data_IF_971132261039
#
_entry.id   IF_971132261039
#
_cell.length_a   1.000
_cell.length_b   1.000
_cell.length_c   1.000
_cell.angle_alpha   90.00
_cell.angle_beta   90.00
_cell.angle_gamma   90.00
#
_symmetry.space_group_name_H-M   'P 1'
#
loop_
_entity.id
_entity.type
_entity.pdbx_description
1 polymer ?
#
# COMPACT_ATOMS: atom_id res chain seq x y z
N UNK A 1 14.02 -28.59 -18.58
CA UNK A 1 14.74 -29.58 -18.78
C UNK A 1 15.47 -30.35 -17.35
N UNK A 2 15.18 -31.86 -18.08
CA UNK A 2 15.62 -32.59 -16.64
C UNK A 2 17.59 -32.80 -16.41
N UNK A 3 17.90 -32.00 -17.12
CA UNK A 3 19.48 -32.37 -17.17
C UNK A 3 20.30 -30.85 -16.55
N UNK A 4 19.38 -29.97 -16.44
CA UNK A 4 19.71 -28.32 -16.04
C UNK A 4 19.65 -28.79 -14.54
N UNK A 5 20.79 -27.62 -13.92
CA UNK A 5 20.60 -27.47 -12.64
C UNK A 5 20.35 -25.92 -12.31
N UNK A 6 18.78 -26.27 -11.87
CA UNK A 6 17.99 -24.63 -11.21
C UNK A 6 18.67 -24.29 -10.35
N UNK A 7 18.67 -23.31 -9.65
CA UNK A 7 19.26 -22.84 -7.93
C UNK A 7 18.17 -21.81 -7.98
N UNK A 8 17.71 -21.69 -7.00
CA UNK A 8 16.80 -20.38 -6.06
C UNK A 8 15.50 -20.53 -6.94
N UNK A 9 14.98 -21.70 -7.26
CA UNK A 9 13.53 -21.38 -7.96
C UNK A 9 12.73 -21.25 -7.05
N UNK A 10 11.90 -19.67 -7.86
CA UNK A 10 10.80 -19.63 -6.70
C UNK A 10 9.76 -19.04 -7.70
N UNK A 11 8.73 -18.87 -7.18
CA UNK A 11 7.37 -18.53 -7.83
C UNK A 11 7.22 -17.12 -7.15
N UNK A 12 7.11 -15.76 -7.88
CA UNK A 12 6.43 -14.29 -7.47
C UNK A 12 5.54 -13.78 -7.59
N UNK A 13 4.50 -13.60 -6.97
CA UNK A 13 2.97 -12.83 -7.41
C UNK A 13 3.28 -11.52 -7.10
N UNK A 14 3.19 -10.93 -7.78
CA UNK A 14 3.04 -9.33 -7.63
C UNK A 14 1.42 -8.89 -7.67
N UNK A 15 1.13 -8.84 -6.48
CA UNK A 15 -0.19 -8.12 -6.44
C UNK A 15 -0.40 -6.45 -5.84
N UNK A 16 -1.36 -5.87 -5.94
CA UNK A 16 -1.49 -5.19 -5.47
C UNK A 16 -2.46 -4.63 -3.87
N UNK A 17 -1.53 -3.94 -3.11
CA UNK A 17 -1.84 -4.27 -1.34
C UNK A 17 -2.84 -3.45 -1.14
N UNK A 18 -3.49 -2.88 -2.18
CA UNK A 18 -4.14 -1.39 -1.66
C UNK A 18 -5.66 -2.25 -2.19
N UNK A 19 -5.98 -3.09 -3.20
CA UNK A 19 -7.07 -4.10 -3.34
C UNK A 19 -7.04 -5.40 -3.31
N UNK A 20 -5.91 -6.00 -2.84
CA UNK A 20 -5.96 -7.23 -2.31
C UNK A 20 -5.34 -7.00 -1.00
N UNK A 21 -5.83 -8.43 -0.04
CA UNK A 21 -4.79 -8.76 1.13
C UNK A 21 -4.92 -10.36 1.19
N UNK A 22 -3.73 -10.87 1.51
CA UNK A 22 -3.18 -12.81 1.46
C UNK A 22 -3.98 -13.27 2.90
N UNK A 23 -4.85 -14.20 2.43
CA UNK A 23 -5.06 -14.82 3.60
C UNK A 23 -4.13 -15.81 3.79
N UNK A 24 -3.33 -15.40 4.61
CA UNK A 24 -2.61 -16.66 5.66
C UNK A 24 -2.62 -17.88 6.46
N UNK A 25 -3.66 -17.90 6.56
CA UNK A 25 -4.11 -19.09 7.46
C UNK A 25 -3.92 -20.22 6.04
N UNK A 26 -4.82 -20.06 5.16
CA UNK A 26 -4.71 -21.26 4.40
C UNK A 26 -3.46 -21.20 3.37
N UNK A 27 -3.04 -20.45 3.69
CA UNK A 27 -1.08 -20.73 2.45
C UNK A 27 -0.49 -21.02 3.98
N UNK A 28 -0.34 -21.20 4.74
CA UNK A 28 -0.07 -21.68 6.23
C UNK A 28 0.13 -23.40 6.02
N UNK A 29 -1.51 -23.62 5.76
CA UNK A 29 -1.74 -25.21 5.20
C UNK A 29 -0.97 -25.65 4.00
N UNK A 30 -0.98 -25.23 3.53
CA UNK A 30 -0.04 -25.73 2.18
C UNK A 30 1.28 -26.35 2.54
N UNK A 31 2.55 -25.26 3.13
CA UNK A 31 3.47 -25.39 3.73
C UNK A 31 3.28 -26.51 4.48
N UNK A 32 2.67 -26.46 5.15
CA UNK A 32 2.51 -27.67 6.09
C UNK A 32 1.95 -29.20 5.63
N UNK A 33 1.46 -29.41 4.43
CA UNK A 33 0.74 -30.47 3.50
C UNK A 33 2.49 -31.02 3.15
N UNK A 34 2.65 -32.45 3.33
CA UNK A 34 3.43 -33.58 3.39
C UNK A 34 3.13 -33.84 1.66
N UNK A 35 1.45 -33.27 1.36
CA UNK A 35 1.78 -33.81 -0.13
C UNK A 35 1.98 -33.14 -1.45
N UNK A 36 2.77 -31.93 -0.99
CA UNK A 36 3.33 -30.73 -1.91
C UNK A 36 4.71 -30.24 -1.48
N UNK A 37 5.50 -31.58 -1.48
CA UNK A 37 7.13 -31.57 -0.56
C UNK A 37 8.07 -30.36 -1.69
N UNK A 38 7.35 -30.13 -2.72
CA UNK A 38 8.43 -29.41 -3.69
C UNK A 38 8.16 -27.53 -3.39
N UNK A 39 7.17 -27.22 -2.43
CA UNK A 39 6.74 -25.73 -1.54
C UNK A 39 7.81 -26.04 -0.14
N UNK A 40 9.01 -25.10 -0.11
CA UNK A 40 9.68 -25.14 0.41
C UNK A 40 9.68 -24.23 1.95
N UNK A 41 9.21 -23.06 1.33
CA UNK A 41 8.70 -21.55 2.25
C UNK A 41 8.20 -21.30 1.37
N UNK A 42 7.55 -19.93 2.26
CA UNK A 42 6.87 -18.46 1.42
C UNK A 42 7.55 -16.99 2.61
N UNK A 43 7.49 -15.98 1.88
CA UNK A 43 7.66 -14.69 2.67
C UNK A 43 6.64 -13.89 1.69
N UNK A 44 6.45 -12.65 2.06
CA UNK A 44 5.66 -11.30 1.72
C UNK A 44 6.53 -10.20 2.22
N UNK A 45 6.80 -9.21 0.80
CA UNK A 45 7.47 -8.23 0.98
C UNK A 45 6.65 -7.31 0.38
N UNK A 46 6.14 -5.88 1.08
CA UNK A 46 5.97 -4.49 1.19
C UNK A 46 6.44 -3.99 0.20
N UNK A 47 5.99 -3.54 -0.99
CA UNK A 47 6.58 -2.29 -1.92
C UNK A 47 7.64 -3.08 -2.54
N UNK A 48 7.89 -4.33 -2.93
CA UNK A 48 8.89 -4.92 -3.85
C UNK A 48 9.33 -3.98 -4.90
N UNK A 49 10.93 -4.16 -4.53
CA UNK A 49 11.81 -3.11 -5.74
C UNK A 49 11.19 -1.61 -5.89
N UNK A 50 10.33 -1.12 -4.98
CA UNK A 50 9.83 -0.11 -4.62
C UNK A 50 8.71 0.42 -6.22
N UNK A 51 8.00 -0.95 -5.96
CA UNK A 51 7.35 -1.42 -7.46
C UNK A 51 6.00 -0.55 -7.10
N UNK A 52 5.39 -0.18 -5.75
CA UNK A 52 4.14 -0.14 -5.60
C UNK A 52 3.30 -1.71 -5.28
N UNK A 53 3.87 -2.06 -5.86
CA UNK A 53 3.34 -3.97 -5.43
C UNK A 53 3.94 -4.55 -4.23
N UNK A 54 3.28 -5.35 -3.79
CA UNK A 54 3.49 -6.60 -2.38
C UNK A 54 3.73 -7.33 -3.56
N UNK A 55 4.93 -8.27 -3.16
CA UNK A 55 5.38 -9.60 -3.59
C UNK A 55 5.26 -10.54 -2.80
N UNK A 56 4.18 -11.72 -2.86
CA UNK A 56 3.87 -12.77 -2.46
C UNK A 56 5.51 -13.94 -3.06
N UNK A 57 6.09 -14.29 -2.43
CA UNK A 57 7.07 -15.35 -2.95
C UNK A 57 7.25 -16.91 -2.11
N UNK A 58 7.16 -17.71 -3.41
CA UNK A 58 7.41 -19.11 -2.91
C UNK A 58 8.28 -19.62 -3.54
N UNK A 59 9.41 -20.74 -1.83
CA UNK A 59 10.63 -20.85 -2.31
C UNK A 59 10.12 -22.11 -2.71
N UNK A 60 11.10 -22.83 -3.86
CA UNK A 60 10.79 -24.35 -4.61
C UNK A 60 11.85 -25.05 -3.99
N UNK A 61 11.07 -26.12 -3.68
CA UNK A 61 12.70 -27.21 -3.37
C UNK A 61 12.64 -27.73 -4.77
N UNK A 62 13.83 -27.69 -5.07
CA UNK A 62 14.44 -27.71 -6.88
C UNK A 62 14.22 -29.61 -6.99
N UNK A 63 14.39 -30.51 -6.47
CA UNK A 63 14.69 -31.56 -6.59
C UNK A 63 13.06 -32.49 -6.76
N UNK A 64 12.59 -31.83 -5.68
CA UNK A 64 11.02 -32.25 -5.61
C UNK A 64 10.40 -32.00 -6.81
N UNK A 65 10.70 -30.45 -7.23
CA UNK A 65 9.86 -29.88 -8.09
C UNK A 65 9.89 -30.47 -9.58
N UNK A 66 11.24 -31.02 -9.89
CA UNK A 66 11.84 -31.28 -11.06
C UNK A 66 11.19 -33.13 -11.38
N UNK A 67 11.36 -33.24 -10.14
CA UNK A 67 10.95 -35.00 -10.18
C UNK A 67 9.33 -34.83 -10.21
N UNK A 68 8.16 -33.80 -9.63
CA UNK A 68 7.15 -34.06 -9.61
C UNK A 68 6.37 -33.87 -11.38
N UNK A 69 7.40 -32.48 -11.82
CA UNK A 69 7.18 -32.25 -13.13
C UNK A 69 7.30 -33.33 -14.10
N UNK A 70 8.44 -34.31 -14.29
CA UNK A 70 8.50 -35.41 -14.87
C UNK A 70 7.60 -36.64 -14.59
N UNK A 71 6.83 -36.34 -13.56
CA UNK A 71 6.11 -37.61 -13.23
C UNK A 71 4.82 -37.19 -13.92
N UNK A 72 4.79 -35.91 -13.96
CA UNK A 72 3.27 -35.08 -14.84
C UNK A 72 3.10 -34.73 -15.88
N UNK A 73 4.55 -34.66 -16.86
CA UNK A 73 4.45 -34.63 -17.83
C UNK A 73 4.45 -32.81 -18.27
N UNK A 74 5.55 -32.35 -17.05
CA UNK A 74 5.59 -30.41 -17.02
C UNK A 74 4.63 -30.15 -16.68
N UNK A 75 3.81 -30.60 -15.71
CA UNK A 75 2.75 -29.79 -15.08
C UNK A 75 3.10 -30.00 -13.12
N UNK A 76 3.16 -28.86 -12.78
CA UNK A 76 3.24 -28.64 -11.32
C UNK A 76 2.56 -27.87 -10.41
N UNK A 77 2.02 -28.41 -9.73
CA UNK A 77 0.24 -27.92 -9.28
C UNK A 77 1.23 -26.84 -7.64
N UNK A 78 0.61 -25.60 -7.49
CA UNK A 78 1.44 -24.10 -6.74
C UNK A 78 -0.10 -24.25 -5.56
N UNK A 79 0.50 -23.93 -4.55
CA UNK A 79 -0.59 -23.57 -3.47
C UNK A 79 -1.78 -22.78 -4.31
N UNK A 80 -3.12 -23.12 -4.00
CA UNK A 80 -4.40 -21.99 -4.33
C UNK A 80 -3.84 -21.00 -2.91
N UNK A 81 -3.80 -19.64 -3.98
CA UNK A 81 -3.71 -18.16 -2.66
C UNK A 81 -4.86 -17.93 -2.70
N UNK A 82 -5.43 -17.92 -1.73
CA UNK A 82 -6.78 -17.24 -1.41
C UNK A 82 -6.68 -16.01 -0.90
N UNK A 83 -7.35 -14.78 -1.80
CA UNK A 83 -7.30 -13.21 -1.48
C UNK A 83 -8.57 -12.65 -0.63
N UNK A 84 -8.64 -11.94 0.01
CA UNK A 84 -9.81 -10.82 0.35
C UNK A 84 -9.60 -9.96 -0.42
N UNK A 85 -10.54 -9.06 -0.96
CA UNK A 85 -11.04 -7.67 -1.63
C UNK A 85 -11.04 -6.90 -0.24
N UNK A 86 -9.80 -5.78 -0.42
CA UNK A 86 -9.93 -4.63 1.05
C UNK A 86 -11.19 -4.35 0.87
N UNK A 87 -11.99 -3.81 1.72
CA UNK A 87 -13.55 -3.52 1.29
C UNK A 87 -13.63 -1.92 1.28
N UNK A 88 -12.25 -1.12 1.36
CA UNK A 88 -12.25 0.12 -0.04
C UNK A 88 -11.83 -0.05 -1.02
N UNK A 89 -11.07 -0.74 -1.85
CA UNK A 89 -10.90 -1.08 -3.14
C UNK A 89 -11.65 -0.45 -3.78
N UNK A 90 -10.74 0.56 -5.35
CA UNK A 90 -11.66 0.84 -5.96
C UNK A 90 -12.37 0.14 -6.70
N UNK A 91 -13.33 0.45 -7.42
CA UNK A 91 -13.49 -0.58 -8.80
C UNK A 91 -12.63 -0.61 -10.02
N UNK A 92 -12.77 -1.10 -10.77
CA UNK A 92 -11.51 -1.30 -12.19
C UNK A 92 -11.38 -2.60 -12.46
N UNK A 93 -10.41 -2.91 -13.59
CA UNK A 93 -9.74 -3.82 -13.75
C UNK A 93 -8.43 -3.97 -13.24
N UNK A 94 -8.03 -4.82 -13.12
CA UNK A 94 -7.02 -5.10 -12.32
C UNK A 94 -5.83 -5.99 -12.61
N UNK A 95 -4.56 -6.09 -12.93
CA UNK A 95 -4.01 -7.17 -13.39
C UNK A 95 -3.56 -8.17 -12.41
N UNK A 96 -3.06 -9.18 -12.28
CA UNK A 96 -1.96 -9.92 -11.50
C UNK A 96 -1.23 -10.11 -11.98
N UNK A 97 0.22 -10.51 -11.81
CA UNK A 97 1.46 -10.45 -12.32
C UNK A 97 2.09 -11.84 -11.48
N UNK A 98 2.06 -13.24 -12.16
CA UNK A 98 3.28 -14.16 -11.65
C UNK A 98 4.25 -14.03 -12.29
N UNK A 99 5.33 -14.50 -11.98
CA UNK A 99 6.81 -15.33 -11.89
C UNK A 99 7.38 -15.85 -12.22
N UNK A 100 8.03 -16.42 -12.87
CA UNK A 100 8.95 -17.97 -12.04
C UNK A 100 10.70 -17.16 -12.51
N UNK A 101 11.24 -17.17 -11.62
CA UNK A 101 12.96 -16.81 -10.97
C UNK A 101 13.85 -18.02 -10.86
N UNK A 102 14.73 -17.99 -11.00
CA UNK A 102 15.62 -18.97 -10.24
C UNK A 102 17.19 -18.84 -11.54
N UNK A 103 18.27 -19.00 -11.07
CA UNK A 103 19.19 -19.63 -12.47
C UNK A 103 19.22 -20.46 -12.84
N UNK A 104 19.38 -20.07 -14.58
CA UNK A 104 19.20 -21.59 -15.32
C UNK A 104 17.90 -21.41 -16.23
N UNK A 105 17.08 -20.66 -15.73
CA UNK A 105 15.95 -19.85 -16.74
C UNK A 105 15.28 -19.30 -17.73
N UNK A 106 16.32 -18.75 -18.06
CA UNK A 106 16.74 -17.87 -18.91
C UNK A 106 16.68 -18.20 -20.34
N UNK A 107 16.79 -19.73 -20.90
CA UNK A 107 16.90 -20.40 -21.69
C UNK A 107 15.08 -20.48 -22.28
N UNK A 108 14.44 -20.66 -21.72
CA UNK A 108 13.04 -20.23 -21.82
C UNK A 108 12.08 -19.42 -22.82
N UNK A 109 13.05 -18.15 -23.03
CA UNK A 109 12.50 -17.40 -24.23
C UNK A 109 12.39 -17.63 -25.49
N UNK A 110 13.35 -18.32 -25.36
CA UNK A 110 13.55 -19.23 -26.91
C UNK A 110 12.89 -20.42 -27.32
N UNK A 111 12.44 -20.98 -25.93
CA UNK A 111 11.37 -21.96 -26.25
C UNK A 111 9.80 -21.35 -26.39
N UNK A 112 9.41 -20.34 -25.51
CA UNK A 112 8.10 -20.32 -25.84
C UNK A 112 7.71 -18.07 -25.51
N UNK A 113 8.30 -17.48 -26.04
CA UNK A 113 8.66 -15.99 -26.34
C UNK A 113 7.16 -15.27 -25.63
N UNK A 114 6.20 -16.17 -25.60
CA UNK A 114 4.70 -15.54 -25.22
C UNK A 114 4.88 -15.26 -24.06
N UNK A 115 5.16 -16.97 -23.18
CA UNK A 115 5.75 -16.84 -21.32
C UNK A 115 6.24 -16.08 -20.83
N UNK A 116 7.16 -15.28 -21.32
CA UNK A 116 8.20 -14.62 -21.06
C UNK A 116 7.74 -12.86 -21.10
N UNK A 117 8.16 -12.36 -19.60
CA UNK A 117 8.15 -10.77 -19.66
C UNK A 117 9.87 -9.87 -19.52
N UNK A 118 9.70 -8.91 -19.57
CA UNK A 118 10.65 -7.79 -19.00
C UNK A 118 11.29 -8.50 -17.65
N UNK A 119 11.82 -8.42 -17.13
CA UNK A 119 12.10 -8.55 -15.57
C UNK A 119 12.54 -7.07 -15.41
N UNK A 120 11.57 -6.39 -15.08
CA UNK A 120 11.73 -4.88 -14.68
C UNK A 120 12.16 -4.69 -13.19
N UNK A 121 12.37 -5.52 -12.11
CA UNK A 121 12.30 -5.52 -10.89
C UNK A 121 13.63 -6.40 -10.52
N UNK A 122 14.30 -6.74 -11.63
CA UNK A 122 15.29 -8.11 -10.85
C UNK A 122 14.91 -8.73 -9.81
N UNK A 123 13.90 -9.43 -10.88
CA UNK A 123 13.68 -10.89 -9.52
C UNK A 123 14.05 -11.86 -9.65
N UNK A 124 14.76 -12.53 -10.62
CA UNK A 124 16.08 -13.08 -10.50
C UNK A 124 17.59 -13.17 -9.83
N UNK A 125 18.13 -11.72 -9.16
CA UNK A 125 18.87 -11.31 -8.55
C UNK A 125 20.00 -11.65 -9.30
N UNK A 126 19.80 -11.09 -10.60
CA UNK A 126 21.38 -11.03 -11.35
C UNK A 126 21.78 -9.83 -11.74
N UNK A 127 21.09 -8.62 -11.53
CA UNK A 127 21.45 -7.40 -11.16
C UNK A 127 21.23 -6.65 -12.93
N UNK A 128 20.13 -7.46 -13.73
CA UNK A 128 19.77 -6.53 -14.64
C UNK A 128 17.97 -6.57 -15.01
N UNK A 129 17.91 -5.38 -15.00
CA UNK A 129 16.52 -5.15 -15.27
C UNK A 129 15.74 -5.54 -16.76
N UNK A 130 16.37 -5.69 -17.61
CA UNK A 130 16.14 -5.77 -18.92
C UNK A 130 16.13 -7.39 -19.99
N UNK A 131 16.31 -8.03 -18.90
CA UNK A 131 16.63 -9.42 -18.69
C UNK A 131 15.01 -9.69 -19.03
N UNK A 132 14.77 -11.39 -19.53
CA UNK A 132 13.50 -12.11 -19.81
C UNK A 132 13.26 -12.81 -18.34
N UNK A 133 12.33 -12.59 -17.58
CA UNK A 133 11.36 -14.18 -16.71
C UNK A 133 10.19 -14.84 -17.44
N UNK A 134 10.07 -16.19 -16.88
CA UNK A 134 8.52 -16.49 -17.54
C UNK A 134 7.47 -16.02 -16.60
N UNK A 135 6.62 -15.71 -17.36
CA UNK A 135 5.55 -14.97 -16.44
C UNK A 135 4.06 -15.22 -17.46
N UNK A 136 3.23 -15.30 -16.53
CA UNK A 136 1.93 -15.38 -16.94
C UNK A 136 0.98 -14.14 -16.05
N UNK A 137 -0.39 -13.78 -16.64
CA UNK A 137 -0.85 -12.73 -15.75
C UNK A 137 -2.17 -13.15 -16.32
N UNK A 138 -3.13 -12.52 -14.77
CA UNK A 138 -4.75 -12.40 -14.97
C UNK A 138 -5.18 -11.38 -14.84
N UNK A 139 -6.10 -11.20 -15.52
CA UNK A 139 -6.92 -9.90 -14.79
C UNK A 139 -8.25 -10.10 -14.26
N UNK A 140 -8.81 -9.35 -12.99
CA UNK A 140 -10.02 -9.40 -11.95
C UNK A 140 -10.37 -8.42 -12.45
N UNK A 141 -11.70 -8.01 -12.12
CA UNK A 141 -12.58 -7.00 -11.78
C UNK A 141 -13.30 -6.70 -10.80
N UNK A 142 -13.07 -5.86 -10.34
CA UNK A 142 -13.68 -5.42 -8.74
C UNK A 142 -14.78 -4.07 -9.12
N UNK A 143 -15.87 -4.85 -8.28
CA UNK A 143 -16.88 -3.27 -8.72
C UNK A 143 -17.09 -2.75 -7.21
N UNK A 144 -16.43 -1.58 -7.44
CA UNK A 144 -16.80 -0.75 -6.41
C UNK A 144 -18.00 -0.77 -5.71
N UNK A 145 -18.12 -0.97 -3.96
CA UNK A 145 -19.08 -0.39 -3.50
C UNK A 145 -19.78 0.74 -3.49
N UNK A 146 -21.08 0.86 -3.88
CA UNK A 146 -21.74 2.46 -3.62
C UNK A 146 -21.65 3.21 -2.39
N UNK A 147 -21.44 4.36 -2.33
CA UNK A 147 -21.18 5.15 -0.87
C UNK A 147 -20.04 5.97 -1.48
N UNK A 148 -19.69 6.97 -0.31
CA UNK A 148 -18.76 8.12 -0.28
C UNK A 148 -17.87 7.09 0.68
N UNK A 149 -16.52 7.53 0.02
CA UNK A 149 -15.42 7.23 1.33
C UNK A 149 -14.00 8.20 1.35
N UNK A 150 -13.41 7.89 2.02
CA UNK A 150 -12.08 8.54 2.01
C UNK A 150 -10.83 7.62 2.21
N UNK A 151 -9.55 8.04 1.42
CA UNK A 151 -8.55 6.99 1.48
C UNK A 151 -7.53 8.64 1.97
N UNK A 152 -6.18 8.01 2.23
CA UNK A 152 -5.12 9.08 2.89
C UNK A 152 -4.21 8.11 2.42
N UNK A 153 -3.44 9.03 1.45
CA UNK A 153 -2.20 8.73 0.91
C UNK A 153 -0.51 9.31 1.36
N UNK A 154 0.34 8.90 1.12
CA UNK A 154 1.76 10.11 1.16
C UNK A 154 2.36 9.92 -0.20
N UNK A 155 2.90 11.06 -0.41
CA UNK A 155 3.24 11.35 -1.53
C UNK A 155 5.03 12.45 -1.73
N UNK A 156 5.76 12.22 -1.97
CA UNK A 156 7.10 13.28 -2.02
C UNK A 156 7.09 13.93 -2.74
N UNK A 157 6.42 14.08 -4.10
CA UNK A 157 6.49 15.29 -4.59
C UNK A 157 5.10 16.19 -4.16
N UNK A 158 5.26 17.58 -4.31
CA UNK A 158 4.02 18.35 -4.38
C UNK A 158 3.05 18.53 -5.54
N UNK A 159 3.12 17.87 -6.24
CA UNK A 159 2.07 17.68 -7.44
C UNK A 159 1.04 16.46 -7.04
N UNK A 160 1.68 15.49 -5.83
CA UNK A 160 0.84 14.55 -5.27
C UNK A 160 0.60 13.23 -6.48
N UNK A 161 1.92 13.64 -7.76
CA UNK A 161 2.02 12.50 -8.74
C UNK A 161 2.37 11.32 -8.69
N UNK A 162 3.24 11.17 -6.91
CA UNK A 162 3.39 9.68 -7.13
C UNK A 162 2.89 9.46 -5.64
N UNK A 163 1.73 10.11 -5.54
CA UNK A 163 0.48 9.32 -3.93
C UNK A 163 0.84 7.78 -4.33
N UNK A 164 0.49 7.49 -2.62
CA UNK A 164 0.69 5.69 -2.85
C UNK A 164 0.30 5.56 -1.54
N UNK A 165 0.09 4.88 -0.97
CA UNK A 165 -0.82 3.60 0.36
C UNK A 165 0.45 2.90 0.90
N UNK A 166 1.64 2.75 0.03
CA UNK A 166 2.48 2.07 0.02
C UNK A 166 3.46 2.92 1.22
N UNK A 167 4.30 2.01 2.15
CA UNK A 167 5.13 2.71 3.31
C UNK A 167 6.06 3.10 2.56
N UNK A 168 6.65 4.64 3.03
CA UNK A 168 7.66 5.17 2.54
C UNK A 168 8.38 5.52 3.69
N UNK A 169 9.92 5.51 3.27
CA UNK A 169 10.77 5.91 4.28
C UNK A 169 10.88 7.50 4.01
N UNK A 170 11.38 7.99 5.32
CA UNK A 170 11.82 9.92 5.24
C UNK A 170 12.82 10.01 6.04
N UNK A 171 13.41 11.26 5.59
CA UNK A 171 14.66 11.23 7.02
C UNK A 171 13.98 12.14 7.48
N UNK A 172 14.72 12.35 9.19
CA UNK A 172 14.70 13.54 9.82
C UNK A 172 14.51 15.21 8.72
N UNK A 173 13.52 15.86 9.10
CA UNK A 173 13.51 17.40 8.27
C UNK A 173 13.03 16.63 7.27
N UNK A 174 12.87 15.97 6.85
CA UNK A 174 12.70 15.82 5.51
C UNK A 174 10.72 16.09 5.23
N UNK A 175 10.45 16.87 4.52
CA UNK A 175 9.53 17.18 3.39
C UNK A 175 8.27 16.38 2.91
N UNK A 176 7.15 16.51 3.38
CA UNK A 176 6.09 15.31 1.95
C UNK A 176 4.96 15.64 2.15
N UNK A 177 3.63 15.19 1.48
CA UNK A 177 2.64 15.50 1.30
C UNK A 177 1.73 14.33 1.98
N UNK A 178 0.66 14.42 3.01
CA UNK A 178 -0.04 13.69 2.40
C UNK A 178 -1.52 14.27 1.65
N UNK A 179 -2.02 12.83 1.06
CA UNK A 179 -3.56 13.21 0.04
C UNK A 179 -4.55 12.38 0.56
N UNK A 180 -5.17 13.62 0.87
CA UNK A 180 -6.81 12.93 1.26
C UNK A 180 -7.74 13.00 0.43
N UNK A 181 -8.30 12.04 -0.39
CA UNK A 181 -9.00 11.86 -0.85
C UNK A 181 -10.67 11.49 -0.61
N UNK A 182 -11.53 12.08 -0.98
CA UNK A 182 -12.78 11.70 -0.55
C UNK A 182 -13.36 11.49 -2.39
N UNK A 183 -13.90 10.25 -2.28
CA UNK A 183 -14.16 9.68 -3.24
C UNK A 183 -16.02 9.49 -3.21
N UNK A 184 -17.05 9.68 -4.39
CA UNK A 184 -17.89 9.66 -4.43
C UNK A 184 -18.30 8.88 -5.57
N UNK A 185 -18.64 7.24 -4.96
CA UNK A 185 -19.08 6.22 -5.91
C UNK A 185 -20.36 6.10 -6.11
N UNK A 186 -21.22 7.19 -6.12
CA UNK A 186 -22.72 6.84 -6.20
C UNK A 186 -23.10 7.80 -7.41
N UNK A 187 -24.61 7.22 -8.09
CA UNK A 187 -24.63 7.84 -9.28
C UNK A 187 -25.40 9.29 -9.15
N UNK A 188 -25.19 9.81 -8.11
CA UNK A 188 -25.81 11.15 -7.82
C UNK A 188 -24.54 12.31 -6.74
N UNK A 189 -24.47 13.26 -6.93
CA UNK A 189 -23.75 14.44 -6.09
C UNK A 189 -23.80 13.98 -4.66
N UNK A 190 -22.90 14.79 -4.13
CA UNK A 190 -23.04 14.68 -2.51
C UNK A 190 -22.42 15.86 -1.85
N UNK A 191 -23.23 16.35 -0.96
CA UNK A 191 -23.28 17.90 -0.66
C UNK A 191 -22.76 17.33 1.12
N UNK A 192 -22.31 19.20 1.31
CA UNK A 192 -22.50 18.93 2.66
C UNK A 192 -21.08 18.28 3.75
N UNK A 193 -20.33 18.23 2.78
CA UNK A 193 -18.75 17.03 2.83
C UNK A 193 -18.03 17.71 3.84
N UNK A 194 -17.76 16.84 4.90
CA UNK A 194 -16.60 17.67 5.39
C UNK A 194 -15.81 16.03 6.01
N UNK A 195 -14.72 16.68 6.02
CA UNK A 195 -13.46 15.92 5.90
C UNK A 195 -12.77 16.19 7.50
N UNK A 196 -12.29 15.28 7.97
CA UNK A 196 -11.83 15.57 9.19
C UNK A 196 -10.50 14.58 9.32
N UNK A 197 -8.82 14.82 9.65
CA UNK A 197 -7.90 14.73 9.73
C UNK A 197 -6.95 14.83 10.72
N UNK A 198 -6.80 14.17 11.63
CA UNK A 198 -5.64 14.36 12.62
C UNK A 198 -4.22 13.68 12.59
N UNK A 199 -3.26 14.75 12.28
CA UNK A 199 -2.07 14.67 12.46
C UNK A 199 -1.16 12.92 13.36
N UNK A 200 -0.38 12.05 12.50
CA UNK A 200 0.37 11.70 13.16
C UNK A 200 0.72 11.93 14.72
N UNK A 201 1.09 11.33 15.57
CA UNK A 201 1.97 11.99 16.56
C UNK A 201 1.78 10.85 17.62
N UNK A 202 2.39 10.92 18.60
CA UNK A 202 3.52 10.06 19.63
C UNK A 202 2.45 9.48 20.98
N UNK A 203 2.01 8.26 20.84
CA UNK A 203 0.68 7.61 21.44
C UNK A 203 -0.77 7.74 20.98
N UNK A 204 -0.53 8.22 19.59
CA UNK A 204 -1.51 8.37 18.53
C UNK A 204 -2.95 6.60 18.56
N UNK A 205 -4.02 7.05 18.50
CA UNK A 205 -4.67 5.53 18.62
C UNK A 205 -5.48 5.31 16.91
N UNK A 206 -5.82 4.40 16.88
CA UNK A 206 -6.67 3.69 16.04
C UNK A 206 -8.10 5.02 15.77
N UNK A 207 -8.77 4.92 14.53
CA UNK A 207 -10.15 5.39 14.86
C UNK A 207 -10.80 4.22 14.88
N UNK A 208 -10.86 3.02 14.51
CA UNK A 208 -11.71 2.33 14.38
C UNK A 208 -11.72 1.65 15.79
N UNK A 209 -10.79 1.16 16.38
CA UNK A 209 -10.95 0.75 17.86
C UNK A 209 -10.12 0.75 19.09
N UNK A 210 -9.51 1.78 18.87
CA UNK A 210 -8.77 3.28 19.96
C UNK A 210 -7.68 1.97 20.10
N UNK A 211 -7.14 1.20 19.30
CA UNK A 211 -5.76 0.37 19.73
C UNK A 211 -4.54 1.44 19.28
N UNK A 212 -3.39 1.30 20.43
CA UNK A 212 -2.24 2.30 19.93
C UNK A 212 -1.75 1.90 18.56
N UNK A 213 -1.45 2.99 17.23
CA UNK A 213 -1.31 3.48 16.44
C UNK A 213 0.48 2.60 16.00
N UNK A 214 1.16 2.75 17.59
CA UNK A 214 2.38 2.69 17.46
C UNK A 214 3.28 4.26 17.20
N UNK A 215 2.56 5.20 16.87
CA UNK A 215 3.47 6.26 16.34
C UNK A 215 4.57 6.79 17.55
N UNK A 216 5.51 6.54 16.21
CA UNK A 216 6.94 7.29 17.50
C UNK A 216 7.47 8.40 17.18
N UNK A 217 6.98 9.42 16.15
CA UNK A 217 7.36 10.50 15.90
C UNK A 217 5.95 11.27 15.42
N UNK A 218 6.12 13.07 15.74
CA UNK A 218 4.96 13.94 15.97
C UNK A 218 5.33 14.22 14.21
N UNK A 219 4.42 14.54 13.24
CA UNK A 219 4.34 15.47 11.91
C UNK A 219 3.91 16.21 12.67
N UNK A 220 4.14 17.48 11.68
CA UNK A 220 4.02 19.22 11.74
C UNK A 220 3.75 19.55 10.13
N UNK A 221 2.41 20.16 10.27
CA UNK A 221 2.33 20.76 9.08
C UNK A 221 3.18 22.17 8.53
N UNK A 222 3.83 22.10 7.47
CA UNK A 222 4.79 23.23 6.91
C UNK A 222 3.90 24.17 6.71
N UNK A 223 2.53 24.26 6.48
CA UNK A 223 2.25 25.47 5.80
C UNK A 223 0.30 25.29 5.91
N UNK A 224 -0.34 26.36 5.19
CA UNK A 224 -1.51 26.18 5.31
C UNK A 224 -1.56 25.30 3.75
N UNK A 225 -3.22 24.36 4.37
CA UNK A 225 -3.47 23.44 3.10
C UNK A 225 -4.50 24.50 2.04
N UNK A 226 -3.53 23.63 0.58
CA UNK A 226 -4.64 24.40 -0.48
C UNK A 226 -5.74 23.73 -0.38
N UNK A 227 -6.91 24.06 -0.22
CA UNK A 227 -8.11 23.62 -0.26
C UNK A 227 -8.72 23.62 -1.89
N UNK A 228 -9.62 23.34 -2.44
CA UNK A 228 -9.88 23.20 -3.82
C UNK A 228 -10.83 23.92 -3.50
N UNK A 229 -11.14 24.42 -5.20
CA UNK A 229 -12.24 25.65 -5.21
C UNK A 229 -13.62 25.17 -4.52
N UNK A 230 -14.22 26.30 -3.44
CA UNK A 230 -15.50 25.70 -3.14
C UNK A 230 -15.23 25.05 -1.70
N UNK A 231 -14.06 24.95 -0.88
CA UNK A 231 -13.74 24.35 0.34
C UNK A 231 -13.19 25.27 0.64
N UNK A 232 -13.06 25.20 2.50
CA UNK A 232 -12.45 25.94 3.25
C UNK A 232 -11.45 24.85 4.09
N UNK A 233 -10.71 25.15 4.76
CA UNK A 233 -9.97 24.31 5.21
C UNK A 233 -9.42 25.59 6.78
N UNK A 234 -9.96 24.63 8.08
CA UNK A 234 -10.12 24.82 9.53
C UNK A 234 -8.78 23.73 9.95
N UNK A 235 -8.34 24.72 11.20
CA UNK A 235 -7.26 24.00 11.96
C UNK A 235 -7.38 24.31 13.56
N UNK A 236 -6.82 22.91 13.95
CA UNK A 236 -6.97 22.97 15.49
C UNK A 236 -5.66 22.64 16.30
N UNK A 237 -5.39 23.38 17.08
CA UNK A 237 -3.92 23.55 18.12
C UNK A 237 -4.55 22.42 19.61
N UNK A 238 -5.45 22.27 19.19
CA UNK A 238 -5.98 21.23 20.80
C UNK A 238 -5.43 19.67 20.92
N UNK A 239 -4.34 19.54 21.59
CA UNK A 239 -3.75 18.51 21.90
C UNK A 239 -4.25 17.44 22.49
N UNK A 240 -5.76 17.61 22.69
CA UNK A 240 -6.67 16.97 23.23
C UNK A 240 -7.90 15.92 22.04
N UNK A 241 -7.89 16.33 21.02
CA UNK A 241 -7.94 16.06 19.66
C UNK A 241 -7.24 14.71 19.22
N UNK A 242 -7.66 13.64 19.20
CA UNK A 242 -7.21 11.87 18.65
C UNK A 242 -8.22 11.97 17.68
N UNK A 243 -7.78 10.91 17.08
CA UNK A 243 -8.43 10.27 15.91
C UNK A 243 -9.59 9.32 16.23
N UNK A 244 -9.76 8.88 17.73
CA UNK A 244 -10.88 8.78 18.54
C UNK A 244 -12.13 9.79 18.90
N UNK A 245 -11.98 10.53 19.08
CA UNK A 245 -12.32 11.76 19.81
C UNK A 245 -12.66 13.01 18.77
N UNK A 246 -12.64 12.80 17.36
CA UNK A 246 -12.81 13.34 16.01
C UNK A 246 -14.05 13.73 15.87
N UNK A 247 -14.76 12.73 15.53
CA UNK A 247 -16.46 13.14 15.80
C UNK A 247 -17.01 13.62 16.78
N UNK A 248 -16.90 13.15 17.76
CA UNK A 248 -16.23 14.78 19.09
C UNK A 248 -16.63 15.54 19.06
N UNK A 249 -15.14 15.97 18.07
CA UNK A 249 -14.98 17.30 18.31
C UNK A 249 -15.31 18.27 17.09
N UNK A 250 -16.02 17.50 16.16
CA UNK A 250 -16.47 18.56 14.88
C UNK A 250 -17.41 19.74 15.38
N UNK A 251 -18.10 19.60 16.22
CA UNK A 251 -18.90 21.00 16.70
C UNK A 251 -18.36 21.72 17.27
N UNK A 252 -16.93 21.55 18.33
CA UNK A 252 -16.33 22.26 19.16
C UNK A 252 -15.44 23.99 18.70
N UNK A 253 -16.38 24.42 19.01
CA UNK A 253 -15.19 25.67 19.00
C UNK A 253 -13.87 25.79 19.32
N UNK A 254 -13.29 24.76 18.39
CA UNK A 254 -11.77 24.84 18.56
C UNK A 254 -11.06 25.10 17.22
N UNK A 255 -11.93 25.08 16.18
CA UNK A 255 -11.46 24.83 14.55
C UNK A 255 -11.11 26.68 13.99
N UNK A 256 -10.25 27.36 13.47
CA UNK A 256 -10.06 28.37 12.91
C UNK A 256 -9.45 28.37 11.43
N UNK A 257 -9.77 29.06 10.53
CA UNK A 257 -9.32 29.05 9.26
C UNK A 257 -7.67 30.21 9.51
N UNK A 258 -7.66 30.94 10.25
CA UNK A 258 -6.12 31.49 10.57
C UNK A 258 -5.50 31.06 11.47
N UNK A 259 -4.69 31.02 11.56
CA UNK A 259 -3.06 29.96 11.99
C UNK A 259 -2.28 31.05 11.69
N UNK A 260 -1.48 31.14 13.04
CA UNK A 260 -0.23 31.94 13.10
C UNK A 260 0.66 31.27 12.97
N UNK A 261 0.92 29.76 13.72
CA UNK A 261 1.92 28.73 13.41
C UNK A 261 0.86 27.38 13.14
N UNK A 262 1.39 26.92 11.87
CA UNK A 262 1.15 25.47 11.83
C UNK A 262 1.84 24.95 11.60
N UNK A 263 3.06 24.51 12.71
CA UNK A 263 3.66 23.55 13.21
C UNK A 263 2.93 23.04 14.63
N UNK A 264 2.18 24.22 15.43
CA UNK A 264 1.37 23.66 16.48
C UNK A 264 0.08 22.96 15.97
N UNK A 265 -0.04 23.05 14.77
CA UNK A 265 -1.34 22.00 14.71
C UNK A 265 -1.45 20.65 14.70
N UNK A 266 -2.73 20.16 15.53
CA UNK A 266 -2.41 18.71 15.63
C UNK A 266 -3.99 18.15 15.02
N UNK A 267 -4.73 18.99 14.00
CA UNK A 267 -5.98 18.37 13.50
C UNK A 267 -6.50 19.19 12.70
N UNK A 268 -6.88 18.96 11.21
CA UNK A 268 -7.21 19.77 10.27
C UNK A 268 -9.05 19.39 10.01
N UNK A 269 -9.70 19.68 9.54
CA UNK A 269 -10.90 20.25 9.25
C UNK A 269 -11.05 20.65 8.12
N UNK A 270 -11.67 20.32 6.78
CA UNK A 270 -11.67 20.75 5.51
C UNK A 270 -13.63 20.42 4.97
N UNK A 271 -14.00 21.50 4.61
CA UNK A 271 -15.42 21.44 4.13
C UNK A 271 -15.83 22.13 3.18
N UNK A 272 -16.75 21.20 2.06
CA UNK A 272 -17.56 21.67 1.06
C UNK A 272 -18.06 23.06 1.59
N UNK A 273 -18.19 24.25 1.24
CA UNK A 273 -18.84 25.35 1.26
C UNK A 273 -20.42 25.52 0.59
N UNK A 274 -21.40 25.97 0.70
CA UNK A 274 -22.61 25.91 0.38
C UNK A 274 -22.71 25.72 -1.00
N UNK A 275 -23.38 25.19 -1.25
CA UNK A 275 -23.44 24.89 -3.13
C UNK A 275 -22.05 23.89 -3.85
N UNK A 276 -21.35 23.65 -2.72
CA UNK A 276 -20.32 23.04 -3.11
C UNK A 276 -20.56 21.55 -3.27
N UNK A 277 -20.61 20.49 -4.07
CA UNK A 277 -20.85 19.07 -4.36
C UNK A 277 -19.60 18.45 -4.99
N UNK A 278 -19.52 16.82 -4.47
CA UNK A 278 -18.82 15.86 -4.95
C UNK A 278 -19.59 15.32 -6.11
N UNK A 279 -19.35 15.44 -7.51
CA UNK A 279 -20.18 14.67 -8.81
C UNK A 279 -20.51 13.22 -8.47
N UNK A 280 -21.24 13.17 -9.53
CA UNK A 280 -21.80 11.46 -9.12
C UNK A 280 -20.09 11.21 -9.89
N UNK A 281 -19.76 10.18 -9.48
CA UNK A 281 -18.58 9.29 -9.86
C UNK A 281 -17.39 10.02 -10.24
N UNK A 282 -17.21 10.86 -9.12
CA UNK A 282 -15.89 11.77 -8.96
C UNK A 282 -15.16 11.79 -7.65
N UNK A 283 -14.51 12.46 -7.73
CA UNK A 283 -13.26 12.66 -6.49
C UNK A 283 -13.13 13.74 -6.29
N UNK A 284 -12.58 14.56 -5.30
CA UNK A 284 -12.02 15.88 -4.28
C UNK A 284 -10.59 15.29 -3.82
N UNK A 285 -9.24 15.77 -4.12
CA UNK A 285 -7.98 15.30 -3.36
C UNK A 285 -7.70 16.81 -2.92
N UNK A 286 -6.72 16.29 -1.41
CA UNK A 286 -6.78 17.39 -0.85
C UNK A 286 -5.37 17.38 -0.18
N UNK A 287 -4.25 18.66 -0.86
CA UNK A 287 -3.07 18.30 -0.09
C UNK A 287 -2.56 18.69 1.36
N UNK A 288 -2.03 18.08 1.65
CA UNK A 288 -1.85 18.02 3.31
C UNK A 288 0.05 18.28 3.48
N UNK A 289 0.35 19.75 3.43
CA UNK A 289 1.82 19.73 3.59
C UNK A 289 2.23 19.50 4.72
N UNK A 290 3.01 18.47 4.74
CA UNK A 290 4.23 18.11 6.42
C UNK A 290 5.58 18.20 6.61
N UNK A 291 6.12 18.18 7.62
CA UNK A 291 7.21 17.56 7.92
C UNK A 291 7.89 16.78 8.89
N UNK A 292 8.64 16.02 8.53
CA UNK A 292 9.25 14.76 9.73
C UNK A 292 9.72 16.03 10.47
N UNK A 293 9.95 15.52 12.46
CA UNK A 293 10.67 16.32 12.93
C UNK A 293 12.10 16.44 12.87
N UNK A 294 12.86 17.10 12.86
CA UNK A 294 14.39 17.51 12.57
C UNK A 294 15.20 16.66 13.66
N UNK A 295 14.54 16.49 14.69
CA UNK A 295 15.49 15.69 15.53
C UNK A 295 14.64 14.21 16.13
N UNK A 296 15.39 13.37 15.58
CA UNK A 296 14.23 12.48 16.70
C UNK A 296 14.10 12.25 18.20
N UNK A 297 13.56 11.44 18.87
CA UNK A 297 13.22 11.35 19.88
C UNK A 297 14.54 10.42 20.74
N UNK A 298 15.35 10.91 21.55
CA UNK A 298 16.08 9.48 22.49
C UNK A 298 15.38 8.01 22.37
N UNK A 299 14.31 8.00 22.89
CA UNK A 299 13.18 6.86 22.72
C UNK A 299 13.25 5.89 21.31
N UNK A 300 13.08 7.20 20.09
CA UNK A 300 12.84 6.66 18.76
C UNK A 300 14.62 6.32 18.53
N UNK A 301 15.54 6.79 18.81
CA UNK A 301 16.92 6.64 18.48
C UNK A 301 17.09 5.07 19.38
N UNK A 302 16.98 5.11 20.59
CA UNK A 302 17.10 3.28 21.16
C UNK A 302 16.53 2.58 20.17
N UNK A 303 15.12 2.57 19.90
CA UNK A 303 14.24 2.13 19.34
C UNK A 303 15.30 1.30 17.57
N UNK A 304 15.74 2.12 17.41
CA UNK A 304 16.51 2.00 15.74
C UNK A 304 18.01 0.91 16.28
N UNK A 305 18.45 1.55 17.28
CA UNK A 305 19.66 0.58 17.74
C UNK A 305 19.02 -1.23 18.09
N UNK A 306 17.76 -1.00 18.44
CA UNK A 306 17.35 -2.36 19.39
C UNK A 306 17.26 -3.12 18.13
N UNK A 307 16.74 -2.34 16.71
CA UNK A 307 16.47 -3.08 15.32
C UNK A 307 17.59 -3.38 14.42
N UNK A 308 18.86 -2.97 15.01
CA UNK A 308 20.00 -3.53 14.09
C UNK A 308 20.84 -4.54 14.57
#
# INVERSE_FOLDING_TARGET
DPGKDYKDLRVIDLFDPNTLEIDFKDLDRYFNNSSMPWNKSYEVIENYHNSGRSALIIHLDQKEFIKRSLETGGQVRLPFIYTKLKGKADGGIFTNHIYMAGEGLWDLETANPNKVAVDSYDLNNNGSTTDKVPHAESNYTIVAAEGVYSRKFIAKNDDLSDASTVTRTFKPGETFNYKLTIKNNTDRPVENTVIYDVLPKVGDVNTLDASARKTEYTVSLRGPITAPEGWTAYYTTDTTVTASTMAQAADRDIWTADVTDYSKVTGIKVVANEGTTIGARSQVDIAVPVVNPSELTDQVKQLMLERT
#
